data_IF_538022362604
#
_entry.id   IF_538022362604
#
_cell.length_a   1.000
_cell.length_b   1.000
_cell.length_c   1.000
_cell.angle_alpha   90.00
_cell.angle_beta   90.00
_cell.angle_gamma   90.00
#
_symmetry.space_group_name_H-M   'P 1'
#
loop_
_entity.id
_entity.type
_entity.pdbx_description
1 polymer ?
#
# COMPACT_ATOMS: atom_id res chain seq x y z
N UNK A 1 6.59 -0.55 17.42
CA UNK A 1 5.13 -1.51 17.74
C UNK A 1 5.29 -2.80 18.56
N UNK A 2 4.45 -3.47 18.97
CA UNK A 2 4.15 -4.80 19.37
C UNK A 2 5.50 -5.71 18.75
N UNK A 3 6.42 -6.45 19.24
CA UNK A 3 6.82 -7.24 18.82
C UNK A 3 5.54 -8.35 18.34
N UNK A 4 5.71 -8.79 16.82
CA UNK A 4 4.97 -9.58 16.49
C UNK A 4 4.75 -11.03 17.32
N UNK A 5 6.10 -11.61 18.07
CA UNK A 5 5.86 -12.39 19.05
C UNK A 5 5.31 -12.51 19.72
N UNK A 6 5.26 -10.96 20.66
CA UNK A 6 4.44 -10.99 21.35
C UNK A 6 2.60 -11.07 21.35
N UNK A 7 2.73 -10.56 20.19
CA UNK A 7 1.04 -11.25 19.94
C UNK A 7 0.67 -13.31 20.02
N UNK A 8 1.75 -13.90 19.45
CA UNK A 8 1.78 -15.03 19.62
C UNK A 8 1.16 -15.71 20.89
N UNK A 9 1.88 -14.89 22.03
CA UNK A 9 1.42 -15.24 23.51
C UNK A 9 0.03 -14.94 23.86
N UNK A 10 -0.51 -13.65 22.91
CA UNK A 10 -1.74 -13.45 23.10
C UNK A 10 -3.07 -14.27 22.61
N UNK A 11 -2.63 -14.30 21.25
CA UNK A 11 -3.40 -15.59 20.91
C UNK A 11 -3.66 -16.79 20.76
N UNK A 12 -2.45 -17.74 21.45
CA UNK A 12 -2.55 -18.55 22.37
C UNK A 12 -3.00 -18.64 23.77
N UNK A 13 -3.21 -17.36 24.62
CA UNK A 13 -4.14 -17.43 25.72
C UNK A 13 -5.35 -17.13 25.49
N UNK A 14 -5.53 -16.39 24.46
CA UNK A 14 -6.94 -16.56 23.74
C UNK A 14 -7.70 -17.87 23.48
N UNK A 15 -6.88 -18.73 22.82
CA UNK A 15 -7.49 -20.00 22.17
C UNK A 15 -7.82 -20.97 23.55
N UNK A 16 -6.50 -20.70 24.57
CA UNK A 16 -6.26 -21.76 26.09
C UNK A 16 -7.78 -21.54 26.93
N UNK A 17 -8.10 -20.04 27.11
CA UNK A 17 -8.22 -19.58 28.04
C UNK A 17 -9.85 -18.85 27.68
N UNK A 18 -10.09 -17.92 26.79
CA UNK A 18 -10.89 -17.53 26.22
C UNK A 18 -11.22 -18.03 24.82
N UNK A 19 -11.58 -18.70 24.39
CA UNK A 19 -12.00 -19.23 23.20
C UNK A 19 -12.99 -18.55 22.59
N UNK A 20 -13.41 -17.88 21.60
CA UNK A 20 -15.03 -17.35 21.41
C UNK A 20 -15.44 -18.43 21.15
N UNK A 21 -17.27 -18.47 21.01
CA UNK A 21 -17.96 -19.53 20.69
C UNK A 21 -18.52 -19.28 19.79
N UNK A 22 -18.22 -18.62 18.85
CA UNK A 22 -18.44 -18.64 16.96
C UNK A 22 -18.15 -19.28 16.65
N UNK A 23 -18.98 -20.42 15.54
CA UNK A 23 -17.97 -21.84 15.07
C UNK A 23 -16.98 -20.76 14.30
N UNK A 24 -15.92 -21.54 14.34
CA UNK A 24 -14.76 -21.49 13.17
C UNK A 24 -13.76 -20.65 13.83
N UNK A 25 -14.07 -19.91 15.19
CA UNK A 25 -13.08 -18.86 15.90
C UNK A 25 -11.62 -19.39 16.53
N UNK A 26 -11.89 -20.68 17.17
CA UNK A 26 -10.45 -21.62 17.26
C UNK A 26 -9.64 -22.10 15.52
N UNK A 27 -9.95 -22.04 14.46
CA UNK A 27 -9.33 -22.07 13.49
C UNK A 27 -8.91 -20.81 13.02
N UNK A 28 -9.32 -19.47 13.11
CA UNK A 28 -9.35 -18.17 12.50
C UNK A 28 -8.07 -17.87 13.26
N UNK A 29 -8.16 -18.02 15.07
CA UNK A 29 -6.93 -17.56 15.83
C UNK A 29 -5.95 -18.62 15.73
N UNK A 30 -5.54 -20.06 14.67
CA UNK A 30 -4.71 -20.50 14.83
C UNK A 30 -4.34 -20.26 13.25
N UNK A 31 -5.33 -19.43 12.50
CA UNK A 31 -4.79 -19.45 10.78
C UNK A 31 -3.88 -18.06 11.03
N UNK A 32 -4.34 -16.86 12.14
CA UNK A 32 -3.35 -15.59 12.61
C UNK A 32 -2.59 -15.96 13.18
N UNK A 33 -2.02 -17.14 14.27
CA UNK A 33 -0.69 -17.37 14.39
C UNK A 33 0.20 -17.72 13.70
N UNK A 34 -0.54 -18.46 12.80
CA UNK A 34 0.55 -19.50 12.12
C UNK A 34 0.75 -18.35 10.67
N UNK A 35 -0.02 -17.06 10.39
CA UNK A 35 0.48 -16.13 9.58
C UNK A 35 1.77 -15.53 10.12
N UNK A 36 1.55 -15.32 11.59
CA UNK A 36 2.36 -14.19 12.37
C UNK A 36 3.77 -15.04 11.96
N UNK A 37 3.76 -16.61 12.75
CA UNK A 37 5.01 -17.83 12.43
C UNK A 37 5.64 -17.37 11.48
N UNK A 38 4.92 -17.39 10.45
CA UNK A 38 5.21 -17.63 8.65
C UNK A 38 5.98 -16.56 8.72
N UNK A 39 5.82 -15.14 8.99
CA UNK A 39 6.61 -13.93 9.25
C UNK A 39 7.26 -13.92 9.26
N UNK A 40 7.62 -14.13 10.86
CA UNK A 40 8.58 -14.17 11.28
C UNK A 40 9.93 -15.55 10.83
N UNK A 41 9.26 -16.59 10.80
CA UNK A 41 10.29 -17.91 10.05
C UNK A 41 10.73 -17.28 8.44
N UNK A 42 10.05 -16.85 7.91
CA UNK A 42 10.58 -16.46 6.88
C UNK A 42 11.68 -14.84 6.33
N UNK A 43 11.41 -14.81 7.75
CA UNK A 43 12.08 -13.30 7.88
C UNK A 43 11.69 -11.87 7.29
N UNK A 44 10.64 -12.08 6.97
CA UNK A 44 8.90 -10.75 6.77
C UNK A 44 9.18 -10.03 7.34
N UNK A 45 9.47 -10.18 8.68
CA UNK A 45 9.08 -9.55 10.17
C UNK A 45 9.30 -7.67 10.02
N UNK A 46 10.59 -7.43 9.31
CA UNK A 46 10.42 -6.06 8.80
C UNK A 46 9.52 -5.20 7.76
N UNK A 47 9.25 -6.06 6.99
CA UNK A 47 8.43 -5.66 5.81
C UNK A 47 6.80 -5.72 6.19
N UNK A 48 7.20 -6.69 7.21
CA UNK A 48 5.56 -6.49 7.79
C UNK A 48 5.13 -5.21 8.59
N UNK A 49 6.15 -5.17 9.59
CA UNK A 49 6.38 -3.44 10.38
C UNK A 49 6.24 -2.11 8.90
N UNK A 50 6.66 -2.94 8.32
CA UNK A 50 6.67 -1.03 6.94
C UNK A 50 5.45 -1.17 6.60
N UNK A 51 4.55 -2.04 6.25
CA UNK A 51 3.13 -2.32 6.01
C UNK A 51 2.31 -1.45 7.07
N UNK A 52 2.73 -1.96 8.34
CA UNK A 52 1.59 -1.56 9.64
C UNK A 52 1.28 -0.35 9.55
N UNK A 53 3.00 0.38 9.36
CA UNK A 53 3.53 1.65 9.06
C UNK A 53 2.81 2.42 8.23
N UNK A 54 3.13 1.97 7.58
CA UNK A 54 2.61 2.38 5.99
C UNK A 54 0.73 3.06 6.38
N UNK A 55 -0.10 1.60 6.91
CA UNK A 55 -1.31 1.82 7.16
C UNK A 55 -2.07 3.21 7.85
N UNK A 56 -1.08 3.15 8.94
CA UNK A 56 -0.91 4.18 10.18
C UNK A 56 -0.68 5.77 9.38
N UNK A 57 0.11 5.71 8.32
CA UNK A 57 0.60 7.21 7.67
C UNK A 57 -0.01 7.30 6.55
N UNK A 58 -1.50 6.49 6.72
CA UNK A 58 -2.67 6.45 5.37
C UNK A 58 -1.63 6.55 4.17
N UNK A 59 -0.37 6.03 4.02
CA UNK A 59 0.38 5.44 2.82
C UNK A 59 0.03 5.32 1.58
N UNK A 60 0.56 5.52 0.20
CA UNK A 60 -0.15 5.36 -1.12
C UNK A 60 -0.12 3.65 -1.15
N UNK A 61 -1.59 3.04 -1.79
CA UNK A 61 -1.81 1.58 -1.73
C UNK A 61 -0.59 0.95 -2.03
N UNK A 62 -0.24 -0.14 -0.99
CA UNK A 62 0.76 -0.76 -1.52
C UNK A 62 0.90 -1.85 -2.62
N UNK A 63 2.12 -1.33 -3.38
CA UNK A 63 2.91 -2.34 -5.03
C UNK A 63 3.62 -2.90 -4.27
N UNK A 64 4.07 -4.26 -5.46
CA UNK A 64 5.19 -5.13 -5.34
C UNK A 64 6.01 -4.97 -6.65
N UNK A 65 5.57 -3.74 -7.54
CA UNK A 65 6.70 -4.01 -8.82
C UNK A 65 6.00 -2.75 -9.44
N UNK A 66 7.07 -1.97 -9.95
CA UNK A 66 6.67 -1.13 -11.19
C UNK A 66 7.87 -1.08 -12.12
N UNK A 67 7.18 -1.16 -13.75
CA UNK A 67 7.34 -1.57 -14.83
C UNK A 67 7.33 -0.41 -15.74
N UNK A 68 7.79 -0.09 -16.79
CA UNK A 68 7.89 0.61 -17.87
C UNK A 68 6.69 0.42 -19.01
N UNK A 69 6.67 -0.88 -19.28
CA UNK A 69 5.62 -1.55 -19.95
C UNK A 69 4.36 -2.76 -19.48
N UNK A 70 3.40 -2.98 -19.94
CA UNK A 70 2.53 -3.89 -19.61
C UNK A 70 3.96 -5.37 -20.00
N UNK A 71 3.89 -5.64 -21.30
CA UNK A 71 4.44 -6.66 -21.57
C UNK A 71 5.80 -7.14 -20.23
N UNK A 72 6.93 -6.05 -20.17
CA UNK A 72 7.73 -6.17 -18.92
C UNK A 72 6.73 -6.75 -17.61
N UNK A 73 5.81 -5.97 -17.11
CA UNK A 73 4.99 -6.39 -15.92
C UNK A 73 4.83 -7.93 -16.30
N UNK A 74 4.06 -8.00 -17.15
CA UNK A 74 3.80 -9.38 -17.21
C UNK A 74 4.77 -10.73 -17.59
N UNK A 75 5.99 -10.44 -18.10
CA UNK A 75 6.75 -11.10 -17.97
C UNK A 75 7.10 -11.47 -16.44
N UNK A 76 7.44 -10.11 -15.66
CA UNK A 76 8.16 -10.07 -14.50
C UNK A 76 6.88 -11.24 -13.65
N UNK A 77 5.49 -10.88 -13.42
CA UNK A 77 4.69 -11.50 -12.66
C UNK A 77 4.78 -13.35 -13.26
N UNK A 78 5.40 -13.45 -14.81
CA UNK A 78 5.26 -14.73 -14.71
C UNK A 78 6.23 -15.79 -14.37
N UNK A 79 7.65 -15.15 -14.36
CA UNK A 79 8.96 -15.21 -13.70
C UNK A 79 8.78 -15.57 -12.20
N UNK A 80 7.76 -15.13 -11.93
CA UNK A 80 7.85 -15.12 -9.84
C UNK A 80 7.50 -17.35 -9.79
N UNK A 81 8.29 -17.57 -8.84
CA UNK A 81 8.47 -18.47 -8.31
C UNK A 81 7.01 -19.25 -8.19
N UNK A 82 6.12 -18.03 -6.98
CA UNK A 82 4.80 -17.99 -6.79
C UNK A 82 4.07 -17.14 -7.69
N UNK A 83 2.94 -17.93 -8.13
CA UNK A 83 1.94 -16.95 -8.67
C UNK A 83 1.10 -16.50 -7.78
N UNK A 84 1.33 -14.53 -7.94
CA UNK A 84 0.52 -13.96 -7.47
C UNK A 84 -1.13 -13.82 -7.44
N UNK A 85 -0.93 -14.73 -6.40
CA UNK A 85 -2.78 -14.49 -6.40
C UNK A 85 -3.69 -13.14 -6.56
N UNK A 86 -3.23 -12.08 -5.88
CA UNK A 86 -3.61 -10.67 -6.10
C UNK A 86 -2.59 -9.87 -5.36
N UNK A 87 -2.05 -8.59 -6.41
CA UNK A 87 -1.28 -7.75 -6.47
C UNK A 87 -1.15 -6.68 -6.84
N UNK A 88 -1.02 -5.31 -6.35
CA UNK A 88 -0.77 -4.28 -6.89
C UNK A 88 0.48 -3.80 -7.63
N UNK A 89 0.87 -3.74 -8.84
CA UNK A 89 2.09 -2.58 -9.43
C UNK A 89 0.99 -1.85 -10.03
N UNK A 90 2.74 -0.92 -10.64
CA UNK A 90 2.61 0.03 -11.15
C UNK A 90 3.23 -0.70 -12.68
N UNK A 91 2.36 0.07 -13.82
CA UNK A 91 3.04 0.34 -15.32
C UNK A 91 2.84 2.15 -15.29
N UNK A 92 4.70 2.21 -15.49
CA UNK A 92 4.60 3.75 -15.41
C UNK A 92 4.05 4.29 -14.25
N UNK A 93 2.92 5.24 -13.87
CA UNK A 93 2.24 5.48 -12.89
C UNK A 93 1.20 4.94 -12.75
N UNK A 94 0.28 4.41 -13.39
CA UNK A 94 -0.58 3.94 -13.43
C UNK A 94 -0.90 2.17 -12.59
N UNK A 95 -1.49 2.38 -11.75
CA UNK A 95 -1.97 1.13 -10.71
C UNK A 95 -2.76 0.47 -12.04
N UNK A 96 -2.15 -0.88 -11.91
CA UNK A 96 -2.67 -2.48 -12.01
C UNK A 96 -3.08 -3.39 -11.33
N UNK A 97 -3.60 -4.05 -11.03
CA UNK A 97 -3.74 -5.14 -9.97
C UNK A 97 -3.73 -6.56 -10.71
N UNK A 98 -1.91 -7.29 -10.50
CA UNK A 98 -2.10 -8.26 -11.34
C UNK A 98 -2.68 -9.60 -10.47
N UNK A 99 -3.36 -10.29 -11.24
CA UNK A 99 -4.67 -11.26 -10.59
C UNK A 99 -3.94 -12.74 -11.69
N UNK A 100 -4.13 -13.58 -11.03
CA UNK A 100 -3.58 -15.34 -11.31
C UNK A 100 -4.83 -16.22 -11.20
N UNK A 101 -4.95 -16.62 -12.45
CA UNK A 101 -6.63 -17.08 -12.59
C UNK A 101 -6.03 -18.81 -13.08
N UNK A 102 -6.03 -19.34 -12.44
CA UNK A 102 -5.75 -20.41 -11.82
C UNK A 102 -6.14 -21.99 -13.39
N UNK A 103 -7.70 -21.48 -13.75
CA UNK A 103 -7.91 -22.31 -15.22
C UNK A 103 -6.95 -21.68 -15.95
N UNK A 104 -6.47 -21.15 -16.40
CA UNK A 104 -5.55 -20.62 -17.49
C UNK A 104 -3.60 -20.15 -17.62
N UNK A 105 -3.69 -20.56 -15.85
CA UNK A 105 -2.86 -20.86 -15.65
C UNK A 105 -1.53 -19.72 -15.55
N UNK A 106 -2.42 -18.52 -15.82
CA UNK A 106 -1.67 -17.30 -16.43
C UNK A 106 -1.75 -16.14 -15.18
N UNK A 107 -1.17 -14.69 -14.96
CA UNK A 107 -1.62 -13.67 -14.26
C UNK A 107 -2.17 -13.08 -15.67
N UNK A 108 -3.14 -12.13 -14.88
CA UNK A 108 -3.97 -10.92 -15.90
C UNK A 108 -3.61 -9.75 -14.95
N UNK A 109 -3.23 -8.71 -15.92
CA UNK A 109 -3.09 -7.27 -15.64
C UNK A 109 -4.50 -6.21 -15.70
N UNK A 110 -4.99 -6.16 -14.86
CA UNK A 110 -5.92 -4.97 -14.72
C UNK A 110 -6.38 -3.91 -14.36
N UNK A 111 -6.08 -2.64 -15.61
CA UNK A 111 -5.99 -1.51 -14.90
C UNK A 111 -7.15 -1.26 -13.40
N UNK A 112 -6.52 -0.42 -12.50
CA UNK A 112 -6.93 -0.40 -11.09
C UNK A 112 -7.22 1.19 -10.99
N UNK A 113 -8.55 1.06 -10.94
CA UNK A 113 -8.93 2.79 -9.77
C UNK A 113 -8.50 2.93 -8.70
N UNK A 114 -7.78 2.16 -8.12
CA UNK A 114 -7.15 1.94 -6.58
C UNK A 114 -6.74 3.43 -6.15
N UNK A 115 -5.95 3.98 -7.16
CA UNK A 115 -4.99 5.32 -6.50
C UNK A 115 -5.95 6.34 -6.82
N UNK A 116 -6.76 6.43 -7.88
CA UNK A 116 -7.85 7.58 -8.02
C UNK A 116 -8.88 7.93 -6.60
N UNK A 117 -9.25 6.43 -6.28
CA UNK A 117 -10.14 6.98 -4.76
C UNK A 117 -9.25 7.02 -3.47
N UNK A 118 -8.10 6.37 -3.57
CA UNK A 118 -7.38 7.04 -2.54
C UNK A 118 -6.77 8.34 -2.62
N UNK A 119 -6.25 8.98 -3.95
CA UNK A 119 -6.44 10.45 -4.25
C UNK A 119 -7.54 11.23 -3.86
N UNK A 120 -8.47 10.92 -4.27
CA UNK A 120 -10.11 11.88 -3.81
C UNK A 120 -10.38 11.44 -2.39
N UNK A 121 -10.47 10.69 -1.66
CA UNK A 121 -10.33 10.14 -0.05
C UNK A 121 -9.22 11.49 0.76
N UNK A 122 -7.63 11.40 0.19
CA UNK A 122 -7.00 12.76 0.97
C UNK A 122 -7.50 14.10 0.16
N UNK A 123 -7.84 14.23 -0.99
CA UNK A 123 -8.61 15.52 -1.23
C UNK A 123 -9.74 15.84 -0.26
N UNK A 124 -10.93 14.99 -0.03
CA UNK A 124 -12.13 15.03 0.29
C UNK A 124 -11.56 15.24 1.87
N UNK A 125 -10.72 14.57 2.74
CA UNK A 125 -10.21 14.41 4.42
C UNK A 125 -9.35 16.00 4.44
N UNK A 126 -9.12 17.13 3.32
CA UNK A 126 -8.48 18.24 3.18
C UNK A 126 -7.40 18.02 3.89
N UNK A 127 -6.53 16.81 3.68
CA UNK A 127 -4.96 17.11 4.30
C UNK A 127 -4.42 18.08 4.52
N UNK A 128 -3.90 18.39 5.62
CA UNK A 128 -3.56 19.60 5.94
C UNK A 128 -2.18 19.92 5.26
N UNK A 129 -1.65 21.24 4.67
CA UNK A 129 -0.74 21.34 3.77
C UNK A 129 0.30 21.31 4.62
N UNK A 130 1.59 20.96 4.21
CA UNK A 130 2.77 21.10 4.68
C UNK A 130 3.34 22.23 5.24
N UNK A 131 3.05 23.25 4.31
CA UNK A 131 3.43 24.55 4.16
C UNK A 131 4.68 24.44 3.14
N UNK A 132 4.76 23.30 2.41
CA UNK A 132 6.00 23.37 1.53
C UNK A 132 5.18 23.84 -0.45
N UNK A 133 5.50 24.60 -0.86
CA UNK A 133 5.40 25.05 -1.87
C UNK A 133 6.64 25.25 -2.87
N UNK A 134 6.43 25.03 -4.10
CA UNK A 134 7.61 25.04 -5.24
C UNK A 134 6.63 25.67 -6.65
N UNK A 135 7.56 26.70 -7.23
CA UNK A 135 7.52 27.31 -8.37
C UNK A 135 7.33 25.94 -9.50
N UNK A 136 7.93 24.60 -9.81
CA UNK A 136 7.91 23.72 -10.82
C UNK A 136 7.70 22.14 -10.39
N UNK A 137 7.25 21.69 -10.97
CA UNK A 137 7.21 20.00 -11.03
C UNK A 137 8.55 19.47 -10.69
N UNK A 138 9.30 19.81 -11.27
CA UNK A 138 11.04 19.48 -11.37
C UNK A 138 11.52 19.90 -10.04
N UNK A 139 11.42 21.06 -9.72
CA UNK A 139 12.18 21.05 -8.10
C UNK A 139 11.29 20.71 -7.01
N UNK A 140 10.29 19.83 -6.75
CA UNK A 140 9.44 19.50 -6.05
C UNK A 140 10.38 17.83 -6.48
N UNK A 141 10.27 17.41 -7.54
CA UNK A 141 10.90 16.01 -7.43
C UNK A 141 12.42 16.46 -7.06
N UNK A 142 13.32 16.72 -7.21
CA UNK A 142 14.69 17.31 -6.71
C UNK A 142 14.58 17.36 -5.68
N UNK A 143 13.73 18.21 -4.48
CA UNK A 143 13.19 17.89 -3.38
C UNK A 143 13.06 16.84 -2.59
N UNK A 144 12.09 16.11 -2.95
CA UNK A 144 11.64 14.74 -3.02
C UNK A 144 12.76 13.86 -2.35
N UNK A 145 13.54 13.62 -3.75
CA UNK A 145 14.90 12.79 -3.71
C UNK A 145 15.87 13.20 -3.18
N UNK A 146 16.05 14.55 -2.72
CA UNK A 146 17.13 14.75 -1.45
C UNK A 146 16.65 14.27 0.08
N UNK A 147 15.46 13.62 0.10
CA UNK A 147 15.10 13.30 1.33
C UNK A 147 15.75 12.23 1.68
N UNK A 148 16.81 11.78 2.54
CA UNK A 148 16.83 10.78 2.96
C UNK A 148 16.45 9.28 3.79
N UNK A 149 15.35 10.20 4.56
CA UNK A 149 13.57 9.36 4.70
C UNK A 149 12.70 10.05 4.39
N UNK A 150 12.30 9.96 2.96
CA UNK A 150 11.20 10.45 2.09
C UNK A 150 9.76 10.06 3.44
N UNK A 151 8.42 11.40 3.60
CA UNK A 151 7.52 11.23 4.48
C UNK A 151 7.38 10.31 3.25
N UNK A 152 5.74 9.00 3.91
CA UNK A 152 5.41 7.99 3.13
C UNK A 152 4.13 8.82 2.46
N UNK A 153 3.33 9.72 2.60
CA UNK A 153 2.79 11.02 2.16
C UNK A 153 2.88 12.05 3.01
N UNK A 154 3.02 13.71 1.51
CA UNK A 154 2.55 14.70 1.95
C UNK A 154 2.48 15.71 1.01
N UNK A 155 1.18 15.97 1.62
CA UNK A 155 0.95 17.82 0.70
C UNK A 155 1.39 18.48 0.38
N UNK A 156 1.87 18.66 -0.87
CA UNK A 156 2.91 19.96 -1.21
C UNK A 156 1.92 20.60 -2.13
N UNK A 157 2.15 22.03 -2.63
CA UNK A 157 1.66 22.73 -3.88
C UNK A 157 2.46 23.23 -4.48
N UNK A 158 2.17 22.91 -5.98
CA UNK A 158 2.94 22.87 -7.21
C UNK A 158 2.19 24.32 -7.96
N UNK A 159 3.27 25.77 -7.92
CA UNK A 159 2.64 26.52 -9.01
C UNK A 159 1.05 26.82 -8.04
N UNK A 160 0.73 26.89 -7.52
CA UNK A 160 -0.59 27.09 -6.71
C UNK A 160 -1.25 25.52 -7.07
N UNK A 161 -1.26 24.51 -7.15
CA UNK A 161 -1.82 23.16 -7.74
C UNK A 161 -1.58 22.36 -6.37
N UNK A 162 -2.30 21.84 -5.73
CA UNK A 162 -1.96 20.92 -4.94
C UNK A 162 -2.07 19.24 -5.52
N UNK A 163 -0.14 19.03 -4.73
CA UNK A 163 0.25 17.45 -5.00
C UNK A 163 -0.23 16.85 -4.00
N UNK A 164 -0.18 15.46 -3.73
CA UNK A 164 0.55 14.46 -2.92
C UNK A 164 1.97 13.96 -3.59
N UNK A 165 2.71 14.45 -2.87
CA UNK A 165 4.18 13.53 -2.37
C UNK A 165 4.21 12.07 -1.90
N UNK A 166 4.19 11.22 -2.61
CA UNK A 166 4.02 9.77 -2.17
C UNK A 166 4.98 8.80 -2.20
N UNK A 167 5.51 7.99 -1.67
CA UNK A 167 7.04 6.78 -1.51
C UNK A 167 5.88 5.83 -1.13
N UNK A 168 6.37 4.86 -2.10
CA UNK A 168 6.12 3.59 -2.31
C UNK A 168 7.22 2.68 -1.76
N UNK A 169 7.76 2.62 -0.61
CA UNK A 169 8.46 2.26 0.07
C UNK A 169 9.01 1.05 -0.32
N UNK A 170 8.08 0.40 -0.57
CA UNK A 170 8.11 -1.36 -1.06
C UNK A 170 9.20 -1.57 -2.32
N UNK A 171 9.16 -0.76 -2.98
CA UNK A 171 9.76 -0.81 -4.37
C UNK A 171 10.39 0.81 -4.06
N UNK A 172 10.56 1.53 -3.62
CA UNK A 172 11.56 3.01 -3.29
C UNK A 172 11.32 3.94 -4.37
N UNK A 173 10.25 4.35 -4.51
CA UNK A 173 9.52 4.77 -5.84
C UNK A 173 8.80 6.24 -5.07
N UNK A 174 9.43 7.02 -5.44
CA UNK A 174 8.64 8.14 -4.83
C UNK A 174 8.29 9.39 -6.40
N UNK A 175 6.78 9.67 -5.41
CA UNK A 175 6.42 9.86 -7.02
C UNK A 175 5.13 11.20 -6.65
N UNK A 176 4.90 12.11 -7.55
CA UNK A 176 3.97 13.25 -7.24
C UNK A 176 2.68 13.25 -7.98
N UNK A 177 1.97 13.10 -6.83
CA UNK A 177 0.47 12.69 -7.61
C UNK A 177 -0.39 14.19 -7.93
N UNK A 178 -1.22 14.62 -8.58
CA UNK A 178 -2.12 15.84 -8.57
C UNK A 178 -3.14 15.55 -7.83
N UNK A 179 -3.62 16.06 -6.62
CA UNK A 179 -4.82 15.79 -6.18
C UNK A 179 -6.04 16.36 -6.98
N UNK A 180 -6.97 15.47 -6.70
CA UNK A 180 -8.37 15.88 -7.62
C UNK A 180 -8.93 17.13 -6.44
N UNK A 181 -9.74 17.62 -7.03
CA UNK A 181 -10.77 18.73 -6.62
C UNK A 181 -11.51 18.07 -5.22
N UNK A 182 -11.86 18.54 -4.06
CA UNK A 182 -12.57 17.74 -3.20
C UNK A 182 -13.89 17.62 -3.71
N UNK A 183 -14.72 16.44 -3.66
CA UNK A 183 -16.05 16.26 -3.61
C UNK A 183 -16.90 16.83 -3.34
N UNK A 184 -18.04 17.85 -3.62
CA UNK A 184 -18.55 18.41 -2.43
C UNK A 184 -19.61 17.73 -1.67
N UNK A 185 -19.34 18.26 -0.58
CA UNK A 185 -20.51 17.38 0.50
C UNK A 185 -22.04 17.27 -0.72
N UNK A 186 -22.50 15.72 -0.53
CA UNK A 186 -23.92 15.80 -1.20
C UNK A 186 -25.19 16.39 0.27
N UNK A 187 -25.68 17.65 -1.06
CA UNK A 187 -26.78 17.29 0.38
C UNK A 187 -27.69 16.65 0.85
N UNK A 188 -27.40 16.26 2.34
CA UNK A 188 -28.66 15.42 3.14
C UNK A 188 -29.86 15.45 2.79
N UNK A 189 -30.24 14.77 2.10
CA UNK A 189 -31.75 14.60 2.28
C UNK A 189 -32.93 13.51 2.94
#
# INVERSE_FOLDING_TARGET
MTNPFDQLEVLGRILLDDAPTTPGSEEAIRVAANAIQFICATGQDQAFEEYVQSLHAAAPPLVIGRFATKAEAEAAMAARRWPVRVAAVLIGDDYHTAMFVPSTGRTHLVRAETLGFYLQAMADEQLKPSGLSFATKAEAEAWMHQQPTPPQQVVIDIAGAPYLAAYHHRIDYRVLYPLPAPTSPSPET
#
